data_IF_400737652549
#
_entry.id   IF_400737652549
#
_cell.length_a   1.000
_cell.length_b   1.000
_cell.length_c   1.000
_cell.angle_alpha   90.00
_cell.angle_beta   90.00
_cell.angle_gamma   90.00
#
_symmetry.space_group_name_H-M   'P 1'
#
loop_
_entity.id
_entity.type
_entity.pdbx_description
1 polymer ?
#
# COMPACT_ATOMS: atom_id res chain seq x y z
N UNK A 1 -2.22 -12.76 11.08
CA UNK A 1 -2.96 -13.17 9.88
C UNK A 1 -2.33 -14.90 10.05
N UNK A 2 -3.06 -15.74 9.49
CA UNK A 2 -3.13 -16.99 9.97
C UNK A 2 -1.73 -17.63 9.98
N UNK A 3 -1.04 -17.62 8.74
CA UNK A 3 0.81 -17.32 8.85
C UNK A 3 1.62 -17.04 9.85
N UNK A 4 1.28 -16.30 10.93
CA UNK A 4 1.62 -15.78 12.56
C UNK A 4 1.27 -16.94 13.61
N UNK A 5 0.45 -17.52 13.32
CA UNK A 5 -0.29 -18.69 14.26
C UNK A 5 0.80 -19.88 14.65
N UNK A 6 1.35 -20.16 13.54
CA UNK A 6 2.75 -21.16 13.47
C UNK A 6 3.74 -20.66 14.17
N UNK A 7 4.01 -19.36 14.89
CA UNK A 7 5.34 -18.95 15.30
C UNK A 7 4.61 -17.93 16.40
N UNK A 8 3.68 -18.49 17.12
CA UNK A 8 3.15 -17.40 18.29
C UNK A 8 3.50 -17.48 19.64
N UNK A 9 4.11 -16.58 20.00
CA UNK A 9 4.21 -16.29 22.07
C UNK A 9 2.69 -16.42 22.25
N UNK A 10 1.86 -16.88 22.38
CA UNK A 10 0.93 -16.78 23.37
C UNK A 10 0.67 -16.27 24.97
N UNK A 11 1.97 -16.37 25.48
CA UNK A 11 2.00 -15.61 26.89
C UNK A 11 2.44 -13.95 26.70
N UNK A 12 3.15 -13.90 25.82
CA UNK A 12 3.59 -12.31 25.06
C UNK A 12 2.63 -11.52 23.87
N UNK A 13 1.99 -12.34 23.72
CA UNK A 13 0.70 -11.80 22.63
C UNK A 13 1.49 -11.63 21.26
N UNK A 14 3.01 -11.99 20.99
CA UNK A 14 3.48 -11.27 19.87
C UNK A 14 4.10 -13.14 19.07
N UNK A 15 5.00 -12.61 18.01
CA UNK A 15 5.15 -13.51 17.50
C UNK A 15 6.51 -14.05 18.00
N UNK A 16 7.12 -14.90 17.91
CA UNK A 16 8.22 -16.01 18.73
C UNK A 16 9.43 -14.89 17.84
N UNK A 17 10.76 -15.33 18.79
CA UNK A 17 11.90 -14.57 18.07
C UNK A 17 12.44 -15.28 17.15
N UNK A 18 12.15 -16.97 16.85
CA UNK A 18 12.88 -17.67 15.99
C UNK A 18 11.34 -17.66 14.47
N UNK A 19 10.90 -16.76 14.10
CA UNK A 19 9.92 -16.71 13.07
C UNK A 19 10.57 -15.77 12.44
N UNK A 20 10.39 -17.23 11.24
CA UNK A 20 10.65 -16.68 9.63
C UNK A 20 10.09 -16.05 9.05
N UNK A 21 8.57 -15.46 9.57
CA UNK A 21 7.33 -14.82 9.11
C UNK A 21 7.16 -13.24 9.50
N UNK A 22 7.43 -12.91 11.02
CA UNK A 22 7.17 -11.96 11.38
C UNK A 22 8.01 -11.46 12.40
N UNK A 23 7.80 -10.15 12.04
CA UNK A 23 8.82 -9.96 13.35
C UNK A 23 8.14 -9.71 14.78
N UNK A 24 9.35 -9.93 16.05
CA UNK A 24 8.33 -9.68 17.28
C UNK A 24 7.70 -8.09 17.60
N UNK A 25 8.77 -7.36 17.35
CA UNK A 25 8.54 -6.02 17.09
C UNK A 25 7.66 -4.94 16.23
N UNK A 26 6.51 -4.16 15.58
CA UNK A 26 6.43 -3.96 14.32
C UNK A 26 7.14 -2.63 14.56
N UNK A 27 7.50 -2.26 13.13
CA UNK A 27 8.53 -1.58 12.54
C UNK A 27 7.56 -0.37 11.79
N UNK A 28 6.60 -0.69 12.05
CA UNK A 28 5.95 0.91 11.32
C UNK A 28 5.03 1.70 12.76
N UNK A 29 4.54 3.33 12.00
CA UNK A 29 4.01 3.78 13.13
C UNK A 29 2.88 3.43 13.94
N UNK A 30 2.38 2.47 12.96
CA UNK A 30 0.46 2.29 13.06
C UNK A 30 0.55 1.37 14.64
N UNK A 31 -0.64 1.40 14.59
CA UNK A 31 -0.82 -0.23 15.45
C UNK A 31 -1.70 -0.97 14.56
N UNK A 32 -1.47 -1.48 13.88
CA UNK A 32 -1.90 -2.77 13.27
C UNK A 32 -1.52 -4.22 13.11
N UNK A 33 -0.55 -3.99 14.55
CA UNK A 33 0.08 -5.79 14.27
C UNK A 33 1.78 -5.71 14.07
N UNK A 34 1.95 -6.62 13.68
CA UNK A 34 2.99 -7.32 13.66
C UNK A 34 3.30 -7.36 11.98
N UNK A 35 4.44 -6.66 11.36
CA UNK A 35 5.16 -7.12 10.18
C UNK A 35 5.62 -8.34 9.57
N UNK A 36 5.12 -8.54 8.53
CA UNK A 36 6.04 -9.52 7.54
C UNK A 36 7.53 -9.11 7.34
N UNK A 37 8.51 -10.41 7.47
CA UNK A 37 9.60 -10.08 7.51
C UNK A 37 10.01 -10.64 5.99
N UNK A 38 9.96 -9.61 4.73
CA UNK A 38 10.05 -9.57 3.34
C UNK A 38 11.05 -10.08 3.63
N UNK A 39 12.07 -10.00 4.09
CA UNK A 39 13.80 -10.20 4.05
C UNK A 39 13.97 -11.73 4.14
N UNK A 40 13.17 -12.66 4.87
CA UNK A 40 13.27 -13.70 4.48
C UNK A 40 12.83 -15.18 3.46
N UNK A 41 13.39 -15.73 2.87
CA UNK A 41 13.30 -16.24 2.14
C UNK A 41 11.90 -17.12 1.85
N UNK A 42 11.51 -17.82 3.65
CA UNK A 42 10.43 -18.55 3.60
C UNK A 42 8.83 -16.84 3.53
N UNK A 43 9.18 -16.06 4.19
CA UNK A 43 8.13 -15.16 3.52
C UNK A 43 7.77 -14.72 2.02
N UNK A 44 9.01 -14.59 1.63
CA UNK A 44 9.08 -14.30 -0.24
C UNK A 44 8.64 -15.59 -1.00
N UNK A 45 8.64 -16.84 -0.03
CA UNK A 45 8.17 -17.88 -0.88
C UNK A 45 6.72 -17.84 -1.17
N UNK A 46 6.73 -17.51 0.65
CA UNK A 46 4.80 -17.58 0.81
C UNK A 46 4.26 -16.51 -0.08
N UNK A 47 4.89 -15.19 -0.02
CA UNK A 47 4.29 -14.07 -1.00
C UNK A 47 3.62 -14.68 -2.35
N UNK A 48 5.60 -15.21 -2.93
CA UNK A 48 5.01 -15.24 -3.93
C UNK A 48 4.16 -16.70 -4.70
N UNK A 49 4.14 -17.54 -3.69
CA UNK A 49 2.73 -18.89 -3.80
C UNK A 49 1.62 -18.66 -3.92
N UNK A 50 1.43 -16.92 -2.54
CA UNK A 50 -0.02 -16.68 -2.33
C UNK A 50 -0.17 -16.00 -4.09
N UNK A 51 0.25 -15.46 -4.39
CA UNK A 51 0.14 -14.35 -5.82
C UNK A 51 -0.11 -15.54 -7.14
N UNK A 52 0.50 -16.34 -6.99
CA UNK A 52 0.47 -17.23 -7.92
C UNK A 52 -0.63 -17.70 -8.10
N UNK A 53 -0.94 -18.70 -6.48
CA UNK A 53 -2.17 -19.20 -6.41
C UNK A 53 -3.18 -18.66 -7.08
N UNK A 54 -3.62 -17.15 -6.56
CA UNK A 54 -4.59 -16.36 -6.57
C UNK A 54 -5.06 -16.34 -8.52
N UNK A 55 -3.23 -15.82 -8.47
CA UNK A 55 -3.76 -15.95 -10.35
C UNK A 55 -4.35 -17.05 -11.20
N UNK A 56 -3.85 -17.66 -10.68
CA UNK A 56 -4.16 -19.35 -11.41
C UNK A 56 -5.29 -19.91 -11.16
N UNK A 57 -5.77 -19.83 -9.97
CA UNK A 57 -6.75 -20.92 -9.55
C UNK A 57 -8.41 -19.33 -9.22
N UNK A 58 -7.84 -18.67 -8.70
CA UNK A 58 -9.48 -17.73 -9.11
C UNK A 58 -9.40 -16.87 -10.69
N UNK A 59 -8.07 -16.62 -11.02
CA UNK A 59 -8.20 -16.15 -12.59
C UNK A 59 -8.35 -14.20 -12.33
N UNK A 60 -7.89 -13.97 -11.38
CA UNK A 60 -7.94 -12.37 -10.72
C UNK A 60 -7.20 -11.44 -11.75
N UNK A 61 -7.63 -10.61 -12.03
CA UNK A 61 -6.89 -9.28 -13.12
C UNK A 61 -5.33 -8.94 -12.20
N UNK A 62 -5.29 -8.97 -10.73
CA UNK A 62 -4.13 -8.14 -10.16
C UNK A 62 -4.16 -8.02 -8.71
N UNK A 63 -3.39 -7.67 -8.42
CA UNK A 63 -3.36 -7.62 -6.40
C UNK A 63 -3.30 -5.67 -6.49
N UNK A 64 -4.15 -5.65 -5.02
CA UNK A 64 -3.89 -3.77 -4.41
C UNK A 64 -2.72 -4.72 -3.33
N UNK A 65 -1.43 -3.89 -3.36
CA UNK A 65 -0.82 -4.26 -2.09
C UNK A 65 -1.43 -3.35 -1.09
N UNK A 66 -1.80 -3.55 0.59
CA UNK A 66 -2.08 -2.78 1.28
C UNK A 66 -0.77 -2.23 1.84
N UNK A 67 -0.94 -0.98 2.65
CA UNK A 67 0.01 -0.25 2.98
C UNK A 67 1.74 -0.71 2.58
N UNK A 68 2.22 -0.69 1.37
CA UNK A 68 2.89 -0.90 0.88
C UNK A 68 4.34 -0.71 0.92
N UNK A 69 4.41 0.32 2.08
CA UNK A 69 5.48 1.08 2.56
C UNK A 69 5.96 0.59 3.62
N UNK A 70 4.91 -0.23 4.23
CA UNK A 70 5.78 -1.20 5.28
C UNK A 70 6.25 -2.56 4.92
N UNK A 71 6.73 -2.61 3.39
CA UNK A 71 7.71 -3.46 3.34
C UNK A 71 8.77 -3.20 3.36
N UNK A 72 9.36 -3.19 4.62
CA UNK A 72 11.10 -2.64 4.46
C UNK A 72 11.36 -2.94 5.68
N UNK A 73 13.27 -3.16 5.47
CA UNK A 73 13.90 -3.48 6.62
C UNK A 73 13.69 -2.57 7.78
N UNK A 74 13.84 -1.34 7.61
CA UNK A 74 13.89 -0.24 8.46
C UNK A 74 12.89 -0.35 9.59
N UNK A 75 13.35 0.03 10.63
CA UNK A 75 12.34 0.01 12.08
C UNK A 75 12.38 2.14 12.05
N UNK A 76 11.13 2.12 11.96
CA UNK A 76 11.27 3.49 11.93
C UNK A 76 10.24 4.03 13.40
N UNK A 77 9.58 2.85 14.01
CA UNK A 77 9.38 3.25 15.39
C UNK A 77 7.78 3.60 15.31
N UNK A 78 7.64 4.72 15.60
CA UNK A 78 6.89 6.31 15.63
C UNK A 78 6.59 7.17 15.06
N UNK A 79 7.99 7.05 14.29
CA UNK A 79 8.22 8.15 13.14
C UNK A 79 7.73 7.80 11.10
N UNK A 80 6.13 8.61 11.76
CA UNK A 80 6.01 8.56 10.46
C UNK A 80 6.15 9.10 8.83
N UNK A 81 6.86 9.83 9.31
CA UNK A 81 7.76 11.21 8.47
C UNK A 81 9.10 9.74 7.61
N UNK A 82 9.64 9.57 8.96
CA UNK A 82 10.86 8.57 8.14
C UNK A 82 10.48 7.46 7.51
N UNK A 83 8.63 6.96 8.36
CA UNK A 83 8.69 6.11 7.19
C UNK A 83 8.09 5.96 5.80
N UNK A 84 7.88 7.33 5.51
CA UNK A 84 7.86 7.55 3.96
C UNK A 84 8.41 7.92 3.74
N UNK A 85 9.68 7.91 4.11
CA UNK A 85 11.08 8.25 3.08
C UNK A 85 11.75 7.01 2.02
N UNK A 86 12.22 7.31 0.67
CA UNK A 86 12.81 6.83 -0.01
C UNK A 86 13.58 5.41 0.76
N UNK A 87 12.88 4.65 -0.33
CA UNK A 87 14.12 3.23 0.42
C UNK A 87 13.51 2.30 -0.35
N UNK A 88 15.44 2.03 -0.99
CA UNK A 88 15.47 1.39 -1.94
C UNK A 88 15.68 -0.12 -2.11
N UNK A 89 15.93 -0.32 -0.47
CA UNK A 89 15.33 -1.78 -0.64
C UNK A 89 13.86 -2.49 -0.73
N UNK A 90 12.89 -1.32 -0.06
CA UNK A 90 11.45 -1.60 -0.61
C UNK A 90 11.04 -1.36 -2.15
N UNK A 91 11.56 -0.68 -2.82
CA UNK A 91 11.36 -0.55 -4.21
C UNK A 91 12.28 -2.28 -4.67
N UNK A 92 13.00 -2.51 -4.77
CA UNK A 92 13.67 -3.70 -5.23
C UNK A 92 12.81 -5.01 -4.77
N UNK A 93 11.83 -4.95 -3.51
CA UNK A 93 11.24 -6.23 -2.77
C UNK A 93 9.71 -5.97 -3.66
N UNK A 94 9.58 -4.58 -4.04
CA UNK A 94 7.82 -4.49 -4.86
C UNK A 94 8.23 -5.36 -6.09
N UNK A 95 9.52 -4.51 -6.59
CA UNK A 95 9.41 -4.93 -7.65
C UNK A 95 9.71 -6.23 -8.13
N UNK A 96 10.32 -7.23 -7.36
CA UNK A 96 10.71 -8.60 -7.23
C UNK A 96 9.16 -9.57 -7.16
N UNK A 97 8.19 -8.70 -6.46
CA UNK A 97 7.30 -9.12 -6.40
C UNK A 97 6.15 -9.59 -7.65
N UNK A 98 6.08 -7.66 -8.30
CA UNK A 98 5.49 -7.27 -9.26
C UNK A 98 6.23 -8.38 -10.67
N UNK A 99 7.70 -8.58 -10.73
CA UNK A 99 8.26 -9.58 -11.66
C UNK A 99 7.47 -10.85 -11.65
N UNK A 100 7.37 -11.25 -10.17
CA UNK A 100 6.90 -12.98 -10.60
C UNK A 100 4.85 -12.35 -11.02
N UNK A 101 4.19 -11.73 -10.38
CA UNK A 101 2.66 -11.20 -10.91
C UNK A 101 2.89 -11.60 -12.07
N UNK A 102 4.18 -10.60 -13.23
CA UNK A 102 4.24 -10.64 -14.97
C UNK A 102 4.86 -11.94 -15.04
N UNK A 103 5.07 -12.51 -14.35
CA UNK A 103 5.61 -14.10 -15.27
C UNK A 103 4.89 -14.99 -14.94
N UNK A 104 4.02 -14.48 -14.19
CA UNK A 104 2.19 -15.40 -14.43
C UNK A 104 1.46 -15.29 -15.42
N UNK A 105 0.78 -14.09 -15.28
CA UNK A 105 0.59 -13.69 -15.64
C UNK A 105 0.43 -12.17 -16.57
N UNK A 106 1.18 -11.81 -17.56
CA UNK A 106 1.66 -10.99 -18.34
C UNK A 106 0.34 -9.88 -18.42
N UNK A 107 0.69 -8.75 -17.88
CA UNK A 107 -0.08 -7.29 -17.75
C UNK A 107 -1.33 -7.46 -16.63
N UNK A 108 -1.11 -8.70 -16.07
CA UNK A 108 -1.80 -8.37 -13.81
C UNK A 108 -1.40 -6.83 -13.36
N UNK A 109 -2.13 -6.53 -12.90
CA UNK A 109 -2.21 -5.10 -12.29
C UNK A 109 -1.41 -5.59 -11.06
N UNK A 110 -0.68 -4.16 -10.83
CA UNK A 110 0.36 -4.37 -9.29
C UNK A 110 -0.29 -3.03 -8.58
N UNK A 111 -0.91 -2.86 -7.92
CA UNK A 111 -1.61 -1.40 -7.36
C UNK A 111 -0.82 -1.80 -5.98
N UNK A 112 -0.04 -0.04 -5.42
CA UNK A 112 0.50 0.13 -4.52
C UNK A 112 -0.31 1.11 -3.73
N UNK A 113 -0.97 0.54 -2.67
CA UNK A 113 -1.34 1.66 -1.67
C UNK A 113 0.24 2.29 -0.76
N UNK A 114 0.87 3.11 -1.65
CA UNK A 114 1.88 3.68 -0.81
C UNK A 114 2.30 4.65 0.03
N UNK A 115 1.83 5.63 -0.46
CA UNK A 115 2.16 6.84 -0.03
C UNK A 115 3.30 7.20 0.57
N UNK A 116 4.63 6.97 0.24
CA UNK A 116 6.10 7.33 0.53
C UNK A 116 6.40 8.64 -0.02
N UNK A 117 7.80 8.89 -0.26
CA UNK A 117 8.40 9.73 -1.02
C UNK A 117 7.82 9.65 -2.60
N UNK A 118 7.94 10.84 -3.37
CA UNK A 118 7.39 10.89 -4.58
C UNK A 118 8.57 10.29 -5.09
N UNK A 119 10.05 10.21 -5.24
CA UNK A 119 10.77 9.85 -6.24
C UNK A 119 11.00 8.07 -6.26
N UNK A 120 10.85 8.10 -4.91
CA UNK A 120 9.97 6.21 -4.79
C UNK A 120 8.95 5.91 -5.37
N UNK A 121 7.74 6.67 -5.82
CA UNK A 121 6.74 6.51 -6.20
C UNK A 121 6.84 6.54 -7.88
N UNK A 122 7.82 7.02 -8.19
CA UNK A 122 7.73 7.45 -9.90
C UNK A 122 8.90 6.47 -10.14
N UNK A 123 9.87 6.44 -9.14
CA UNK A 123 10.38 4.66 -9.82
C UNK A 123 9.74 3.80 -9.75
N UNK A 124 8.75 2.93 -8.50
CA UNK A 124 7.70 1.95 -8.58
C UNK A 124 7.04 2.31 -9.87
N UNK A 125 6.25 3.42 -10.45
CA UNK A 125 5.68 3.73 -11.68
C UNK A 125 6.42 3.55 -12.84
N UNK A 126 7.63 3.60 -12.81
CA UNK A 126 8.57 3.34 -14.20
C UNK A 126 9.13 2.00 -13.87
N UNK A 127 9.03 1.42 -12.90
CA UNK A 127 8.80 -0.04 -13.07
C UNK A 127 7.12 -1.12 -13.90
N UNK A 128 6.40 -0.21 -14.03
CA UNK A 128 5.34 -0.79 -14.11
C UNK A 128 4.01 -0.73 -13.28
N UNK A 129 3.98 -0.79 -12.04
CA UNK A 129 3.52 -0.37 -11.13
C UNK A 129 2.60 0.66 -11.20
N UNK A 130 1.80 0.78 -10.18
CA UNK A 130 0.24 1.47 -10.02
C UNK A 130 0.17 2.25 -8.99
N UNK A 131 0.48 3.47 -8.72
CA UNK A 131 0.05 4.27 -7.32
C UNK A 131 -1.22 4.81 -6.87
N UNK A 132 -1.70 4.12 -5.88
CA UNK A 132 -2.71 3.95 -5.33
C UNK A 132 -3.36 6.30 -5.01
N UNK A 133 -4.10 6.77 -6.02
CA UNK A 133 -4.24 8.19 -5.89
C UNK A 133 -5.34 8.46 -5.00
N UNK A 134 -4.83 9.00 -4.04
CA UNK A 134 -5.55 9.31 -2.79
C UNK A 134 -6.28 10.74 -3.16
N UNK A 135 -8.01 10.89 -3.83
CA UNK A 135 -8.33 12.13 -4.18
C UNK A 135 -9.31 12.21 -3.24
N UNK A 136 -9.56 11.39 -1.77
CA UNK A 136 -10.86 11.69 -0.79
C UNK A 136 -11.11 13.08 0.06
N UNK A 137 -9.77 13.37 -0.55
CA UNK A 137 -10.14 14.67 0.92
C UNK A 137 -10.10 16.01 -0.25
N UNK A 138 -10.50 15.71 -1.38
CA UNK A 138 -10.52 16.62 -2.85
C UNK A 138 -11.99 16.36 -2.90
N UNK A 139 -11.82 15.46 -3.36
CA UNK A 139 -13.57 14.92 -4.06
C UNK A 139 -14.50 14.93 -2.42
N UNK A 140 -14.19 14.87 -1.20
CA UNK A 140 -15.38 15.60 -0.27
C UNK A 140 -15.40 16.53 -0.13
N UNK A 141 -14.61 18.03 -0.18
CA UNK A 141 -14.37 19.51 0.04
C UNK A 141 -15.02 19.85 -1.50
N UNK A 142 -14.95 19.45 -2.45
CA UNK A 142 -16.01 19.46 -3.41
C UNK A 142 -17.53 19.31 -3.56
N UNK A 143 -17.52 18.14 -2.68
CA UNK A 143 -18.84 17.66 -2.63
C UNK A 143 -19.81 18.59 -1.27
N UNK A 144 -18.88 18.74 -0.69
CA UNK A 144 -19.43 19.82 0.70
C UNK A 144 -19.04 21.14 0.04
N UNK A 145 -18.68 21.56 -0.86
CA UNK A 145 -18.94 23.25 -1.40
C UNK A 145 -17.26 24.20 -1.53
N UNK A 146 -16.79 23.39 -0.59
CA UNK A 146 -15.63 23.98 -0.56
C UNK A 146 -14.70 23.80 -2.22
N UNK A 147 -14.73 25.09 -2.66
CA UNK A 147 -13.56 24.77 -4.28
C UNK A 147 -12.73 25.36 -3.95
N UNK A 148 -11.76 26.02 -2.76
CA UNK A 148 -10.55 26.01 -2.89
C UNK A 148 -9.47 24.88 -2.41
N UNK A 149 -10.41 23.93 -2.03
CA UNK A 149 -9.73 23.18 -1.42
C UNK A 149 -9.99 21.65 -2.46
N UNK A 150 -10.52 21.60 -3.23
CA UNK A 150 -11.10 20.44 -4.47
C UNK A 150 -10.16 20.27 -5.34
N UNK A 151 -8.95 20.47 -5.23
CA UNK A 151 -8.04 20.08 -6.75
C UNK A 151 -7.43 18.57 -6.69
N UNK A 152 -7.97 18.33 -7.88
CA UNK A 152 -7.95 16.50 -7.64
C UNK A 152 -6.42 16.72 -8.40
N UNK A 153 -5.93 17.45 -8.88
CA UNK A 153 -4.74 17.20 -9.86
C UNK A 153 -3.62 16.42 -9.11
N UNK A 154 -3.34 16.26 -7.71
CA UNK A 154 -2.60 14.73 -7.95
C UNK A 154 -2.66 13.66 -7.67
N UNK A 155 -4.24 13.42 -6.99
CA UNK A 155 -5.01 12.63 -7.10
C UNK A 155 -5.08 11.49 -8.55
N UNK A 156 -4.96 11.91 -9.99
CA UNK A 156 -5.53 11.65 -11.61
C UNK A 156 -4.83 12.22 -12.04
N UNK A 157 -3.41 13.15 -11.86
CA UNK A 157 -2.97 13.67 -12.85
C UNK A 157 -1.12 12.87 -13.12
N UNK A 158 -1.06 11.91 -13.62
CA UNK A 158 0.07 11.72 -13.47
C UNK A 158 1.40 12.18 -14.17
N UNK A 159 0.70 13.39 -15.17
CA UNK A 159 2.40 14.16 -15.29
C UNK A 159 2.60 14.91 -14.71
N UNK A 160 1.82 15.36 -13.62
CA UNK A 160 1.79 16.60 -12.52
C UNK A 160 2.93 16.18 -11.31
N UNK A 161 2.31 14.29 -11.01
CA UNK A 161 3.67 13.34 -9.92
C UNK A 161 4.72 13.52 -11.11
N UNK A 162 4.99 13.44 -12.24
CA UNK A 162 6.14 13.52 -12.65
C UNK A 162 5.89 11.25 -13.26
N UNK A 163 4.96 10.81 -13.24
CA UNK A 163 5.01 9.33 -13.49
C UNK A 163 4.47 9.05 -15.12
N UNK A 164 4.63 7.55 -15.47
CA UNK A 164 4.40 7.21 -16.64
C UNK A 164 2.80 7.19 -16.88
N UNK A 165 2.11 7.73 -17.99
CA UNK A 165 0.94 7.14 -18.48
C UNK A 165 0.04 6.09 -18.01
N UNK A 166 -0.95 5.74 -17.15
CA UNK A 166 -1.00 4.48 -16.22
C UNK A 166 -1.12 4.28 -15.20
N UNK A 167 -0.25 5.16 -14.35
CA UNK A 167 0.45 4.37 -13.21
C UNK A 167 -0.20 5.77 -11.51
N UNK A 168 -1.56 5.39 -11.89
CA UNK A 168 -2.03 6.71 -10.62
C UNK A 168 -3.47 6.16 -11.18
N UNK A 169 -3.89 5.76 -9.80
CA UNK A 169 -5.57 4.89 -10.05
C UNK A 169 -5.52 6.02 -8.92
N UNK A 170 -6.82 6.93 -9.25
CA UNK A 170 -7.95 7.31 -8.71
C UNK A 170 -8.81 6.92 -7.73
N UNK A 171 -9.13 8.03 -6.92
CA UNK A 171 -10.46 7.54 -5.76
C UNK A 171 -10.63 8.18 -5.31
N UNK A 172 -12.55 8.38 -5.05
CA UNK A 172 -12.78 9.72 -4.35
C UNK A 172 -13.44 9.33 -2.85
N UNK A 173 -13.91 8.06 -3.00
CA UNK A 173 -14.13 7.83 -1.62
C UNK A 173 -13.61 5.62 -1.13
N UNK A 174 -12.90 5.49 0.04
CA UNK A 174 -12.49 4.00 0.69
C UNK A 174 -12.98 4.12 1.73
N UNK A 175 -12.88 2.68 2.31
CA UNK A 175 -13.26 1.93 3.77
C UNK A 175 -12.55 2.76 4.78
N UNK A 176 -11.53 3.58 4.27
CA UNK A 176 -10.56 3.65 5.27
C UNK A 176 -11.06 5.35 5.89
N UNK A 177 -12.34 6.11 5.12
CA UNK A 177 -12.54 7.68 5.47
C UNK A 177 -13.94 7.37 6.15
N UNK A 178 -14.72 8.38 6.28
CA UNK A 178 -16.03 9.32 7.00
C UNK A 178 -16.74 8.86 5.09
N UNK A 179 -17.83 8.28 5.16
CA UNK A 179 -18.56 8.25 4.62
C UNK A 179 -18.54 10.01 3.64
N UNK A 180 -18.51 10.17 2.84
CA UNK A 180 -19.31 11.62 2.09
C UNK A 180 -20.04 11.93 2.16
N UNK A 181 -21.36 11.62 1.81
CA UNK A 181 -22.76 11.90 2.30
C UNK A 181 -22.82 12.07 3.94
N UNK A 182 -22.18 11.45 4.60
CA UNK A 182 -21.99 11.77 5.99
C UNK A 182 -21.68 13.43 6.38
N UNK A 183 -20.09 13.28 5.61
CA UNK A 183 -19.34 14.73 5.50
C UNK A 183 -20.39 15.47 5.36
N UNK A 184 -20.87 15.55 4.06
CA UNK A 184 -21.66 16.48 3.57
C UNK A 184 -23.24 17.26 4.18
N UNK A 185 -23.16 16.32 4.57
CA UNK A 185 -24.67 16.67 5.97
C UNK A 185 -24.12 17.49 7.32
N UNK A 186 -23.00 17.21 8.04
CA UNK A 186 -22.53 17.42 9.03
C UNK A 186 -21.74 18.91 8.80
N UNK A 187 -21.07 18.84 7.93
CA UNK A 187 -20.35 19.66 7.49
C UNK A 187 -19.89 20.69 5.98
N UNK A 188 -20.89 20.07 5.33
CA UNK A 188 -21.24 20.78 4.37
C UNK A 188 -21.74 22.28 3.96
N UNK A 189 -20.88 22.79 3.06
CA UNK A 189 -21.84 24.57 2.75
C UNK A 189 -22.94 24.68 2.73
N UNK A 190 -23.81 25.20 3.59
CA UNK A 190 -25.38 24.98 3.43
C UNK A 190 -25.62 26.43 2.09
N UNK A 191 -26.33 25.98 1.27
CA UNK A 191 -26.23 26.97 -0.47
C UNK A 191 -28.04 27.58 0.34
#
# INVERSE_FOLDING_TARGET
APICQLYWDAVNFRPTANSPYAYQTAKHPFNVGYDLNHSTTQTQYYTKRTLKYLLEEYNIDGFRFDLSKGITQNDYGTDVTAWGRYDAWRINRLDDYHKHIQSISPGAFTILEHFADVDEEKELGNRGMMMWGNAVYQATEAAMGFVNTSDFGWGVDYIKRGMPGNSVIAYASSHDEERMGYKCKMFGNAF
#
